data_IF_656764808497
#
_entry.id   IF_656764808497
#
_cell.length_a   1.000
_cell.length_b   1.000
_cell.length_c   1.000
_cell.angle_alpha   90.00
_cell.angle_beta   90.00
_cell.angle_gamma   90.00
#
_symmetry.space_group_name_H-M   'P 1'
#
loop_
_entity.id
_entity.type
_entity.pdbx_description
1 polymer ?
#
# COMPACT_ATOMS: atom_id res chain seq x y z
N UNK A 1 -3.71 5.00 -11.78
CA UNK A 1 -4.17 4.23 -10.74
C UNK A 1 -3.41 4.36 -9.91
N UNK A 2 -2.85 5.17 -8.73
CA UNK A 2 -2.26 4.94 -7.99
C UNK A 2 -2.76 3.32 -7.01
N UNK A 3 -4.15 3.59 -6.63
CA UNK A 3 -4.44 2.15 -5.67
C UNK A 3 -5.21 1.23 -6.56
N UNK A 4 -4.75 0.14 -5.63
CA UNK A 4 -5.39 -1.00 -6.28
C UNK A 4 -5.74 -1.87 -5.56
N UNK A 5 -7.24 -2.47 -4.73
CA UNK A 5 -7.21 -3.18 -3.55
C UNK A 5 -7.98 -4.51 -4.49
N UNK A 6 -7.44 -5.25 -3.63
CA UNK A 6 -7.72 -6.85 -4.32
C UNK A 6 -8.11 -7.74 -2.89
N UNK A 7 -9.86 -7.88 -2.64
CA UNK A 7 -9.49 -9.30 -1.51
C UNK A 7 -9.25 -10.19 -1.70
N UNK A 8 -8.85 -10.86 -0.85
CA UNK A 8 -8.85 -12.07 -0.31
C UNK A 8 -10.02 -13.08 -0.79
N UNK A 9 -9.99 -13.75 -1.47
CA UNK A 9 -11.12 -15.04 -1.88
C UNK A 9 -11.57 -16.14 -0.38
N UNK A 10 -12.64 -15.61 0.31
CA UNK A 10 -12.86 -16.47 1.26
C UNK A 10 -11.98 -16.09 2.81
N UNK A 11 -11.31 -15.06 3.35
CA UNK A 11 -10.71 -14.64 3.70
C UNK A 11 -11.27 -13.04 4.11
N UNK A 12 -10.89 -12.58 5.47
CA UNK A 12 -10.92 -10.97 6.02
C UNK A 12 -10.16 -10.24 5.66
N UNK A 13 -9.31 -10.65 4.78
CA UNK A 13 -8.01 -9.59 4.55
C UNK A 13 -8.55 -8.54 3.23
N UNK A 14 -8.09 -8.08 2.77
CA UNK A 14 -7.53 -7.67 1.15
C UNK A 14 -6.00 -6.80 1.29
N UNK A 15 -5.64 -7.12 -0.06
CA UNK A 15 -4.47 -6.44 -0.36
C UNK A 15 -4.68 -4.97 -1.09
N UNK A 16 -4.00 -3.93 -0.28
CA UNK A 16 -3.87 -2.78 -1.00
C UNK A 16 -2.40 -2.76 -1.60
N UNK A 17 -2.63 -2.03 -3.04
CA UNK A 17 -1.08 -1.75 -3.69
C UNK A 17 -1.29 -0.02 -3.89
N UNK A 18 -0.62 0.62 -3.57
CA UNK A 18 -0.44 1.54 -4.11
C UNK A 18 1.19 2.09 -4.62
N UNK A 19 0.94 2.62 -5.66
CA UNK A 19 2.24 2.60 -6.76
C UNK A 19 2.55 3.93 -6.40
N UNK A 20 4.07 4.28 -6.96
CA UNK A 20 4.22 6.02 -6.70
C UNK A 20 4.30 6.64 -8.13
N UNK A 21 3.21 7.64 -7.94
CA UNK A 21 2.80 7.52 -9.07
C UNK A 21 3.92 9.21 -9.77
N UNK A 22 4.42 9.70 -8.26
CA UNK A 22 5.66 11.47 -8.91
C UNK A 22 6.93 11.29 -7.98
N UNK A 23 8.26 11.80 -8.17
CA UNK A 23 9.11 11.56 -7.12
C UNK A 23 8.80 12.03 -6.29
N UNK A 24 9.32 11.23 -5.19
CA UNK A 24 9.27 11.85 -3.76
C UNK A 24 10.75 12.46 -3.26
N UNK A 25 11.03 13.92 -3.23
CA UNK A 25 12.67 14.14 -2.98
C UNK A 25 12.93 14.12 -1.40
N UNK A 26 11.72 14.08 -0.53
CA UNK A 26 11.66 13.65 0.90
C UNK A 26 12.59 12.55 1.14
N UNK A 27 12.28 11.44 0.71
CA UNK A 27 12.82 10.11 0.54
C UNK A 27 14.02 9.89 -0.27
N UNK A 28 14.51 11.11 -1.16
CA UNK A 28 15.59 10.54 -1.78
C UNK A 28 14.94 9.76 -3.39
N UNK A 29 14.20 9.95 -3.35
CA UNK A 29 13.14 8.90 -4.52
C UNK A 29 12.34 9.55 -6.27
N UNK A 30 13.79 10.12 -6.30
CA UNK A 30 13.78 11.01 -8.06
C UNK A 30 13.32 10.08 -9.08
N UNK A 31 13.50 9.00 -9.47
CA UNK A 31 13.15 8.17 -10.41
C UNK A 31 12.03 6.83 -9.78
N UNK A 32 10.88 6.97 -10.71
CA UNK A 32 9.42 6.32 -10.03
C UNK A 32 9.40 5.61 -11.27
N UNK A 33 9.18 5.66 -11.92
CA UNK A 33 9.05 4.73 -13.59
C UNK A 33 10.18 3.94 -13.98
N UNK A 34 10.17 2.82 -14.26
CA UNK A 34 11.29 1.70 -14.77
C UNK A 34 10.96 1.11 -15.76
N UNK A 35 11.64 0.91 -17.00
CA UNK A 35 11.16 0.09 -18.02
C UNK A 35 11.02 -1.44 -17.76
N UNK A 36 11.61 -2.18 -16.53
CA UNK A 36 12.47 -3.01 -16.21
C UNK A 36 11.76 -3.16 -14.89
N UNK A 37 11.03 -4.10 -14.37
CA UNK A 37 10.98 -4.51 -12.69
C UNK A 37 12.69 -5.00 -12.20
N UNK A 38 13.77 -5.20 -12.52
CA UNK A 38 14.60 -5.49 -12.00
C UNK A 38 15.31 -4.13 -11.73
N UNK A 39 15.40 -2.86 -11.95
CA UNK A 39 16.02 -1.58 -11.80
C UNK A 39 14.55 -1.09 -10.88
N UNK A 40 13.87 -1.68 -10.47
CA UNK A 40 12.88 -1.84 -9.41
C UNK A 40 13.69 -2.10 -8.03
N UNK A 41 14.20 -3.04 -8.01
CA UNK A 41 14.84 -3.88 -7.08
C UNK A 41 15.78 -2.85 -5.84
N UNK A 42 16.31 -1.56 -6.44
CA UNK A 42 17.30 -1.02 -5.73
C UNK A 42 17.16 -0.04 -5.41
N UNK A 43 15.97 0.67 -5.67
CA UNK A 43 14.75 1.49 -5.10
C UNK A 43 14.41 1.01 -4.00
N UNK A 44 13.71 -0.59 -3.68
CA UNK A 44 12.87 -0.87 -2.87
C UNK A 44 13.91 -1.25 -1.53
N UNK A 45 15.14 -1.04 -1.78
CA UNK A 45 16.18 -1.98 -0.92
C UNK A 45 16.95 -0.20 -0.32
N UNK A 46 16.82 0.97 -1.26
CA UNK A 46 17.15 1.97 -0.84
C UNK A 46 16.52 1.94 0.83
N UNK A 47 17.77 3.44 1.61
CA UNK A 47 16.86 3.88 2.91
C UNK A 47 15.97 4.61 2.82
N UNK A 48 15.86 5.47 1.39
CA UNK A 48 14.70 6.45 1.40
C UNK A 48 13.38 5.84 0.99
N UNK A 49 13.61 4.26 0.13
CA UNK A 49 12.07 3.74 0.77
C UNK A 49 11.47 2.69 2.16
N UNK A 50 12.77 2.30 2.42
CA UNK A 50 12.73 2.16 3.79
C UNK A 50 11.92 3.25 4.55
N UNK A 51 12.56 4.15 5.08
CA UNK A 51 11.69 5.64 5.63
C UNK A 51 10.64 5.65 5.32
N UNK A 52 10.13 6.02 3.49
CA UNK A 52 8.71 5.67 3.08
C UNK A 52 7.76 4.29 3.78
N UNK A 53 8.39 3.10 4.09
CA UNK A 53 7.71 2.12 4.44
C UNK A 53 7.48 2.50 5.68
N UNK A 54 8.32 2.70 7.15
CA UNK A 54 8.44 3.39 8.01
C UNK A 54 7.32 4.19 8.86
N UNK A 55 7.65 5.52 7.85
CA UNK A 55 5.96 6.58 7.91
C UNK A 55 4.64 6.20 7.52
N UNK A 56 4.54 5.08 6.32
CA UNK A 56 3.42 4.99 6.21
C UNK A 56 2.95 3.87 7.24
N UNK A 57 3.62 2.95 7.59
CA UNK A 57 3.28 2.12 8.99
C UNK A 57 3.06 3.31 10.30
N UNK A 58 3.52 4.15 10.32
CA UNK A 58 3.11 5.48 11.73
C UNK A 58 2.08 6.13 10.81
N UNK A 59 1.47 6.47 10.03
CA UNK A 59 0.15 6.89 9.75
C UNK A 59 -0.78 5.49 9.34
N UNK A 60 -0.59 4.25 9.12
CA UNK A 60 -1.80 3.47 8.94
C UNK A 60 -2.03 3.09 10.39
N UNK A 61 -1.10 3.12 11.27
CA UNK A 61 -1.66 3.33 13.18
C UNK A 61 -2.34 4.18 13.37
N UNK A 62 -2.13 4.78 13.20
CA UNK A 62 -3.22 6.17 13.17
C UNK A 62 -4.33 5.92 12.67
N UNK A 63 -4.59 5.44 11.48
CA UNK A 63 -5.78 5.66 10.60
C UNK A 63 -6.54 4.49 10.79
N UNK A 64 -5.91 3.46 11.47
CA UNK A 64 -6.29 2.53 11.76
C UNK A 64 -7.23 1.95 13.12
N UNK A 65 -6.89 3.25 13.90
CA UNK A 65 -7.35 3.10 15.42
C UNK A 65 -9.02 3.35 15.07
N UNK A 66 -9.28 2.34 15.89
CA UNK A 66 -10.68 2.07 16.22
C UNK A 66 -11.61 1.39 14.99
N UNK A 67 -11.12 1.47 13.84
CA UNK A 67 -11.19 0.75 12.69
C UNK A 67 -11.49 -0.95 12.55
N UNK A 68 -11.47 -1.23 13.58
CA UNK A 68 -11.19 -2.87 13.94
C UNK A 68 -10.08 -3.54 12.45
N UNK A 69 -9.60 -2.91 11.91
CA UNK A 69 -8.80 -3.76 11.46
C UNK A 69 -7.11 -3.97 11.47
N UNK A 70 -6.40 -4.64 11.31
CA UNK A 70 -5.33 -5.04 11.21
C UNK A 70 -4.14 -4.47 10.73
N UNK A 71 -2.83 -4.39 10.70
CA UNK A 71 -2.21 -4.68 9.70
C UNK A 71 -0.95 -6.07 9.40
N UNK A 72 -1.48 -6.92 8.46
CA UNK A 72 -1.29 -8.30 8.35
C UNK A 72 0.15 -8.48 7.62
N UNK A 73 0.35 -6.99 7.20
CA UNK A 73 1.50 -7.09 6.32
C UNK A 73 1.92 -5.70 5.80
N UNK A 74 2.83 -5.17 5.69
CA UNK A 74 3.53 -4.01 5.02
C UNK A 74 4.80 -4.11 4.25
N UNK A 75 5.04 -4.16 3.26
CA UNK A 75 6.23 -4.18 1.99
C UNK A 75 6.61 -2.66 1.19
N UNK A 76 7.40 -3.27 0.59
CA UNK A 76 7.62 -2.63 -0.46
C UNK A 76 7.06 -3.59 -1.75
N UNK A 77 6.76 -3.18 -2.77
CA UNK A 77 6.29 -3.82 -3.90
C UNK A 77 6.78 -3.30 -5.45
N UNK A 78 6.73 -3.89 -6.59
CA UNK A 78 6.92 -3.82 -7.95
C UNK A 78 5.46 -3.66 -8.42
N UNK A 79 5.09 -2.52 -8.49
CA UNK A 79 3.34 -2.45 -9.19
C UNK A 79 4.05 -2.49 -10.57
N UNK A 80 3.22 -3.20 -11.37
CA UNK A 80 3.04 -3.04 -12.72
C UNK A 80 1.90 -2.42 -13.58
N UNK A 81 2.16 -1.38 -13.83
CA UNK A 81 1.48 -0.39 -14.94
C UNK A 81 1.72 -0.72 -16.52
N UNK A 82 0.93 -0.21 -17.01
CA UNK A 82 0.69 -1.00 -18.83
C UNK A 82 1.28 -1.12 -19.62
N UNK A 83 3.04 0.18 -19.00
CA UNK A 83 4.43 -0.35 -20.22
C UNK A 83 5.51 -0.04 -19.02
N UNK A 84 5.18 0.40 -17.91
CA UNK A 84 5.75 0.46 -16.59
C UNK A 84 6.06 0.57 -15.94
N UNK A 85 6.71 0.09 -15.29
CA UNK A 85 7.12 -0.56 -13.46
C UNK A 85 7.06 0.29 -12.60
N UNK A 86 6.40 0.41 -11.30
CA UNK A 86 6.41 1.47 -10.27
C UNK A 86 7.33 0.82 -9.14
N UNK A 87 7.93 1.68 -8.23
CA UNK A 87 7.94 1.11 -6.63
C UNK A 87 6.51 1.26 -6.46
N UNK A 88 6.27 0.88 -5.01
CA UNK A 88 4.99 1.01 -4.63
C UNK A 88 4.88 -0.05 -2.94
N UNK A 89 4.02 0.63 -2.18
CA UNK A 89 3.57 0.17 -0.97
C UNK A 89 2.44 -1.16 -1.61
N UNK A 90 2.51 -2.54 -0.73
CA UNK A 90 1.60 -3.20 -0.48
C UNK A 90 1.58 -3.38 1.01
N UNK A 91 0.09 -3.64 0.99
CA UNK A 91 -0.38 -3.72 2.52
C UNK A 91 -1.52 -4.51 2.56
N UNK A 92 -1.25 -5.80 3.33
CA UNK A 92 -2.50 -6.72 3.76
C UNK A 92 -3.06 -5.97 4.99
N UNK A 93 -4.30 -5.54 4.96
CA UNK A 93 -5.26 -5.41 6.05
C UNK A 93 -6.25 -6.65 6.44
N UNK A 94 -6.83 -6.87 7.54
CA UNK A 94 -7.30 -7.94 8.08
C UNK A 94 -7.99 -7.88 9.27
N UNK A 95 -9.42 -8.06 9.25
CA UNK A 95 -10.25 -8.05 10.72
C UNK A 95 -10.31 -9.21 11.11
N UNK A 96 -9.44 -9.40 12.53
CA UNK A 96 -9.33 -10.55 13.26
C UNK A 96 -10.47 -10.75 14.02
N UNK A 97 -11.48 -10.22 13.66
CA UNK A 97 -13.11 -10.66 14.64
C UNK A 97 -13.75 -11.03 13.46
N UNK A 98 -13.48 -11.19 12.56
CA UNK A 98 -14.38 -11.73 11.13
C UNK A 98 -14.44 -13.16 11.66
N UNK A 99 -15.40 -13.79 10.63
CA UNK A 99 -15.77 -15.52 10.84
C UNK A 99 -14.70 -16.08 10.26
N UNK A 100 -13.96 -16.87 10.39
CA UNK A 100 -13.00 -17.92 9.47
C UNK A 100 -13.61 -17.47 8.06
N UNK A 101 -12.97 -18.40 7.18
CA UNK A 101 -13.71 -18.14 5.61
C UNK A 101 -14.82 -17.53 5.25
N UNK A 102 -14.88 -16.12 5.77
CA UNK A 102 -15.60 -14.87 5.22
C UNK A 102 -14.81 -13.65 4.52
N UNK A 103 -15.01 -13.60 3.67
CA UNK A 103 -14.77 -12.35 2.76
C UNK A 103 -15.16 -11.10 3.31
N UNK A 104 -14.31 -10.06 3.19
CA UNK A 104 -14.15 -8.59 4.26
C UNK A 104 -15.85 -8.12 3.81
N UNK A 105 -16.47 -7.08 4.74
CA UNK A 105 -17.97 -6.53 3.73
C UNK A 105 -17.61 -5.51 3.18
N UNK A 106 -18.52 -5.94 2.43
CA UNK A 106 -18.95 -4.00 1.30
C UNK A 106 -18.43 -2.94 2.13
N UNK A 107 -18.97 -2.68 3.16
CA UNK A 107 -19.02 -1.38 4.50
C UNK A 107 -17.11 -1.19 4.59
N UNK A 108 -16.94 -2.45 4.90
CA UNK A 108 -15.18 -2.40 5.19
C UNK A 108 -14.27 -2.38 4.14
N UNK A 109 -14.66 -2.90 3.07
CA UNK A 109 -13.73 -2.44 1.30
C UNK A 109 -14.21 -0.98 1.14
N UNK A 110 -15.13 -0.21 1.08
CA UNK A 110 -15.59 0.97 1.27
C UNK A 110 -14.48 1.83 2.28
N UNK A 111 -14.53 1.18 3.32
CA UNK A 111 -13.07 2.06 4.09
C UNK A 111 -11.77 1.82 3.46
N UNK A 112 -11.59 1.00 3.52
CA UNK A 112 -10.50 0.36 3.03
C UNK A 112 -10.18 1.59 1.70
N UNK A 113 -10.77 1.65 0.40
CA UNK A 113 -10.57 2.88 -0.02
C UNK A 113 -10.24 3.83 0.62
N UNK A 114 -11.16 4.98 1.45
CA UNK A 114 -10.91 5.90 2.14
C UNK A 114 -9.17 6.16 2.84
N UNK A 115 -9.47 4.95 3.47
CA UNK A 115 -8.25 4.66 4.09
C UNK A 115 -6.50 4.91 3.25
N UNK A 116 -6.58 3.92 1.98
CA UNK A 116 -5.92 4.07 0.87
C UNK A 116 -5.53 5.74 0.43
N UNK A 117 -6.84 5.97 0.46
CA UNK A 117 -7.11 8.11 -0.19
C UNK A 117 -5.96 8.21 0.52
N UNK A 118 -6.76 8.47 1.81
CA UNK A 118 -6.16 9.27 3.37
C UNK A 118 -4.41 8.99 3.47
N UNK A 119 -4.31 7.71 3.15
CA UNK A 119 -2.57 7.42 2.91
C UNK A 119 -1.81 8.11 1.77
N UNK A 120 -2.63 7.70 0.79
CA UNK A 120 -1.55 8.65 -0.42
C UNK A 120 -1.61 10.34 -0.76
N UNK A 121 -2.43 10.59 0.22
CA UNK A 121 -2.93 12.14 0.48
C UNK A 121 -1.61 12.53 1.38
N UNK A 122 -1.54 11.74 2.42
CA UNK A 122 -0.82 11.92 3.74
C UNK A 122 0.95 12.20 3.28
N UNK A 123 1.22 10.71 2.87
CA UNK A 123 2.18 10.37 2.07
C UNK A 123 3.05 10.90 0.99
N UNK A 124 1.55 12.16 0.26
CA UNK A 124 1.87 12.77 -0.90
C UNK A 124 1.84 12.10 -2.17
N UNK A 125 1.82 10.98 -2.21
CA UNK A 125 2.41 10.00 -3.07
C UNK A 125 1.78 9.88 -4.73
N UNK A 126 0.60 10.53 -4.86
CA UNK A 126 0.26 11.27 -6.38
C UNK A 126 -0.27 12.78 -6.43
#
# INVERSE_FOLDING_TARGET
MAIRIVPDEGQSSAAVEISLEKPLPDYDLEEVEFPTPRDVDGVLVSQGFRDLVDDARGILIELLDGTGLEIAQLTGAICPGDELYRPGLWIVLHDPHAPPSQALPATTRQRLTALADSLVHRLQLA
#
